data_IF_429972372912
#
_entry.id   IF_429972372912
#
_cell.length_a   1.000
_cell.length_b   1.000
_cell.length_c   1.000
_cell.angle_alpha   90.00
_cell.angle_beta   90.00
_cell.angle_gamma   90.00
#
_symmetry.space_group_name_H-M   'P 1'
#
loop_
_entity.id
_entity.type
_entity.pdbx_description
1 polymer ?
#
# COMPACT_ATOMS: atom_id res chain seq x y z
N UNK A 1 11.39 -15.24 14.31
CA UNK A 1 10.00 -14.89 13.85
C UNK A 1 9.98 -15.72 15.31
N UNK A 2 9.34 -14.76 16.07
CA UNK A 2 8.66 -15.26 17.22
C UNK A 2 6.95 -14.67 17.32
N UNK A 3 6.10 -15.52 16.56
CA UNK A 3 4.41 -14.98 16.80
C UNK A 3 4.10 -15.37 18.72
N UNK A 4 3.06 -14.48 19.06
CA UNK A 4 2.95 -14.69 20.46
C UNK A 4 2.07 -16.54 20.59
N UNK A 5 2.57 -16.76 21.99
CA UNK A 5 2.98 -18.31 22.37
C UNK A 5 1.40 -19.15 21.60
N UNK A 6 0.76 -17.97 22.22
CA UNK A 6 -1.33 -18.30 22.17
C UNK A 6 -1.95 -18.30 20.87
N UNK A 7 -0.99 -17.48 19.91
CA UNK A 7 -1.24 -17.93 18.34
C UNK A 7 -0.44 -19.11 17.63
N UNK A 8 0.58 -19.28 17.87
CA UNK A 8 1.19 -21.00 18.11
C UNK A 8 0.74 -21.83 18.59
N UNK A 9 -0.20 -21.86 19.62
CA UNK A 9 -0.36 -22.80 20.05
C UNK A 9 -1.97 -23.16 19.58
N UNK A 10 -2.74 -21.82 19.18
CA UNK A 10 -3.49 -22.08 18.05
C UNK A 10 -3.72 -22.65 16.55
N UNK A 11 -2.32 -21.97 15.99
CA UNK A 11 -2.07 -23.03 15.30
C UNK A 11 -1.53 -24.27 14.99
N UNK A 12 -0.81 -24.69 15.98
CA UNK A 12 -0.69 -26.28 16.66
C UNK A 12 -1.71 -26.84 16.53
N UNK A 13 -2.96 -26.42 17.24
CA UNK A 13 -4.42 -26.88 17.53
C UNK A 13 -4.85 -27.10 16.12
N UNK A 14 -4.92 -26.23 15.28
CA UNK A 14 -5.30 -26.38 14.10
C UNK A 14 -4.44 -27.29 13.14
N UNK A 15 -3.58 -27.94 13.32
CA UNK A 15 -2.51 -28.53 12.38
C UNK A 15 -1.67 -27.75 11.76
N UNK A 16 -1.36 -26.98 11.62
CA UNK A 16 -0.62 -25.55 10.60
C UNK A 16 0.63 -25.10 11.41
N UNK A 17 1.91 -24.92 10.83
CA UNK A 17 2.66 -24.10 10.89
C UNK A 17 2.95 -22.86 10.66
N UNK A 18 3.81 -22.09 11.50
CA UNK A 18 4.05 -20.85 11.00
C UNK A 18 4.15 -20.72 9.33
N UNK A 19 5.25 -21.72 8.98
CA UNK A 19 5.81 -21.82 7.24
C UNK A 19 4.98 -22.22 6.73
N UNK A 20 3.60 -22.96 7.12
CA UNK A 20 2.01 -23.12 6.44
C UNK A 20 1.41 -21.96 6.14
N UNK A 21 0.70 -21.51 7.14
CA UNK A 21 0.48 -20.09 7.30
C UNK A 21 1.05 -19.01 6.77
N UNK A 22 2.28 -19.05 6.24
CA UNK A 22 3.11 -17.90 4.97
C UNK A 22 2.88 -18.33 3.70
N UNK A 23 3.26 -19.48 3.63
CA UNK A 23 2.95 -20.12 1.91
C UNK A 23 1.81 -20.01 1.64
N UNK A 24 0.44 -20.41 2.77
CA UNK A 24 -0.99 -19.98 2.22
C UNK A 24 -1.06 -18.33 1.86
N UNK A 25 -0.47 -17.20 2.78
CA UNK A 25 -0.71 -16.10 2.72
C UNK A 25 -0.11 -15.98 1.19
N UNK A 26 0.78 -16.53 0.53
CA UNK A 26 1.39 -16.09 -0.11
C UNK A 26 0.95 -16.58 -1.38
N UNK A 27 0.32 -17.80 -1.42
CA UNK A 27 -0.25 -17.80 -2.59
C UNK A 27 -1.84 -17.07 -2.88
N UNK A 28 -2.82 -17.01 -1.71
CA UNK A 28 -3.33 -16.21 -1.66
C UNK A 28 -3.19 -14.81 -1.68
N UNK A 29 -2.34 -14.10 -1.35
CA UNK A 29 -2.18 -12.69 -2.57
C UNK A 29 -1.05 -12.61 -3.85
N UNK A 30 -0.63 -14.25 -4.61
CA UNK A 30 -0.51 -14.33 -5.86
C UNK A 30 -1.46 -14.61 -6.82
N UNK A 31 -2.69 -15.21 -5.82
CA UNK A 31 -4.01 -15.53 -6.81
C UNK A 31 -5.25 -14.80 -6.81
N UNK A 32 -6.26 -15.27 -5.48
CA UNK A 32 -7.78 -14.69 -5.62
C UNK A 32 -7.50 -13.40 -4.56
N UNK A 33 -6.78 -12.80 -3.39
CA UNK A 33 -6.82 -12.65 -3.23
C UNK A 33 -7.14 -10.45 -3.79
N UNK A 34 -6.10 -10.23 -4.72
CA UNK A 34 -6.03 -9.11 -5.71
C UNK A 34 -7.23 -8.70 -5.92
N UNK A 35 -8.07 -9.87 -6.54
CA UNK A 35 -9.26 -9.70 -7.15
C UNK A 35 -10.46 -9.70 -5.67
N UNK A 36 -10.16 -10.12 -4.70
CA UNK A 36 -11.51 -9.96 -3.96
C UNK A 36 -11.44 -8.29 -3.32
N UNK A 37 -9.65 -7.96 -3.41
CA UNK A 37 -9.28 -6.77 -2.44
C UNK A 37 -9.64 -5.32 -3.62
N UNK A 38 -9.91 -5.95 -4.69
CA UNK A 38 -9.93 -4.94 -6.03
C UNK A 38 -11.51 -4.34 -5.30
N UNK A 39 -12.68 -5.29 -5.28
CA UNK A 39 -13.92 -4.98 -5.33
C UNK A 39 -14.07 -3.79 -3.51
N UNK A 40 -13.12 -3.83 -2.87
CA UNK A 40 -12.94 -3.13 -1.99
C UNK A 40 -12.25 -1.65 -2.33
N UNK A 41 -11.52 -1.70 -2.94
CA UNK A 41 -10.73 -1.11 -3.71
C UNK A 41 -11.37 0.25 -4.57
N UNK A 42 -12.45 -0.74 -5.33
CA UNK A 42 -12.89 -0.12 -6.25
C UNK A 42 -13.76 1.18 -5.97
N UNK A 43 -14.05 1.53 -4.69
CA UNK A 43 -14.79 2.80 -4.47
C UNK A 43 -13.75 3.82 -4.52
N UNK A 44 -12.58 3.84 -3.73
CA UNK A 44 -11.30 4.60 -3.93
C UNK A 44 -11.03 4.87 -5.25
N UNK A 45 -11.07 4.42 -5.92
CA UNK A 45 -10.23 4.08 -7.11
C UNK A 45 -11.35 5.63 -8.01
N UNK A 46 -12.34 4.54 -7.97
CA UNK A 46 -13.10 5.76 -8.55
C UNK A 46 -13.41 7.36 -7.99
N UNK A 47 -13.20 7.10 -6.67
CA UNK A 47 -12.58 8.82 -6.45
C UNK A 47 -11.77 9.39 -7.12
N UNK A 48 -10.61 9.01 -6.90
CA UNK A 48 -9.15 9.29 -6.71
C UNK A 48 -9.11 9.34 -8.37
N UNK A 49 -9.06 8.21 -8.92
CA UNK A 49 -8.27 7.77 -10.37
C UNK A 49 -9.56 8.51 -11.63
N UNK A 50 -10.83 7.92 -10.96
CA UNK A 50 -12.13 8.51 -12.04
C UNK A 50 -12.20 9.91 -11.91
N UNK A 51 -11.93 10.67 -10.93
CA UNK A 51 -12.05 12.07 -10.82
C UNK A 51 -11.35 13.17 -10.22
N UNK A 52 -10.98 12.47 -8.88
CA UNK A 52 -9.79 13.77 -8.44
C UNK A 52 -8.64 13.61 -9.41
N UNK A 53 -7.40 12.76 -9.59
CA UNK A 53 -6.56 12.78 -10.20
C UNK A 53 -6.79 13.58 -11.59
N UNK A 54 -7.56 13.87 -12.77
CA UNK A 54 -8.03 14.11 -13.87
C UNK A 54 -8.08 15.48 -13.70
N UNK A 55 -8.94 15.59 -12.67
CA UNK A 55 -8.95 17.59 -12.51
C UNK A 55 -7.47 17.97 -11.89
N UNK A 56 -6.96 17.25 -10.91
CA UNK A 56 -5.50 17.61 -10.53
C UNK A 56 -4.40 18.06 -11.49
N UNK A 57 -4.73 17.05 -12.39
CA UNK A 57 -3.47 17.40 -13.70
C UNK A 57 -3.87 18.26 -14.70
N UNK A 58 -5.28 18.23 -14.92
CA UNK A 58 -5.76 19.64 -15.54
C UNK A 58 -4.77 21.07 -15.14
N UNK A 59 -5.38 20.89 -13.83
CA UNK A 59 -4.61 22.11 -13.34
C UNK A 59 -3.06 22.71 -13.05
N UNK A 60 -2.67 21.37 -12.78
CA UNK A 60 -1.55 21.64 -12.37
C UNK A 60 0.04 20.91 -13.24
N UNK A 61 -0.47 20.12 -14.26
CA UNK A 61 0.14 19.58 -15.32
C UNK A 61 0.27 17.78 -14.44
N UNK A 62 0.64 17.15 -15.51
CA UNK A 62 0.78 15.41 -14.94
C UNK A 62 1.65 15.04 -13.10
N UNK A 63 2.74 15.82 -13.33
CA UNK A 63 3.47 15.50 -12.57
C UNK A 63 3.33 15.75 -11.18
N UNK A 64 2.92 16.82 -11.28
CA UNK A 64 2.58 17.98 -9.99
C UNK A 64 0.90 17.55 -9.65
N UNK A 65 0.16 17.16 -10.63
CA UNK A 65 -1.39 17.01 -10.00
C UNK A 65 -1.55 15.58 -9.66
N UNK A 66 -0.33 14.36 -10.13
CA UNK A 66 0.12 13.02 -9.64
C UNK A 66 0.31 13.03 -7.96
N UNK A 67 1.65 14.28 -7.83
CA UNK A 67 1.73 14.44 -6.52
C UNK A 67 0.96 14.81 -5.37
N UNK A 68 0.34 16.28 -5.87
CA UNK A 68 -0.51 16.68 -5.08
C UNK A 68 -2.33 15.49 -4.37
N UNK A 69 -2.38 14.62 -5.54
CA UNK A 69 -3.36 13.72 -5.08
C UNK A 69 -2.86 12.70 -4.85
N UNK A 70 -1.24 12.08 -4.34
CA UNK A 70 -1.06 11.17 -3.33
C UNK A 70 -0.90 12.04 -2.39
N UNK A 71 -0.44 13.08 -1.89
CA UNK A 71 -0.49 13.23 -0.51
C UNK A 71 -1.80 13.96 0.00
N UNK A 72 -2.41 14.37 -1.10
CA UNK A 72 -4.30 13.92 -0.47
C UNK A 72 -4.83 12.80 -0.21
N UNK A 73 -4.19 11.73 -0.82
CA UNK A 73 -4.55 10.28 -0.57
C UNK A 73 -4.34 9.78 0.78
N UNK A 74 -2.83 9.86 0.72
CA UNK A 74 -2.07 9.69 2.11
C UNK A 74 -3.04 10.81 3.29
N UNK A 75 -2.90 11.84 3.36
CA UNK A 75 -3.38 12.99 4.31
C UNK A 75 -5.08 12.18 4.82
N UNK A 76 -5.73 11.77 4.03
CA UNK A 76 -7.21 11.04 3.92
C UNK A 76 -6.51 9.99 5.02
N UNK A 77 -5.64 9.10 5.12
CA UNK A 77 -5.29 8.08 5.91
C UNK A 77 -5.08 8.34 7.39
N UNK A 78 -4.50 10.12 7.58
CA UNK A 78 -3.89 10.28 9.00
C UNK A 78 -5.06 9.98 10.28
N UNK A 79 -6.34 9.75 9.66
CA UNK A 79 -7.21 9.55 10.76
C UNK A 79 -6.83 8.05 11.76
N UNK A 80 -7.12 7.43 10.46
CA UNK A 80 -6.96 6.22 11.19
C UNK A 80 -5.52 5.43 11.43
N UNK A 81 -4.52 6.28 11.13
CA UNK A 81 -3.21 5.78 11.06
C UNK A 81 -3.15 6.36 12.77
N UNK A 82 -3.51 7.51 13.31
CA UNK A 82 -3.41 8.10 14.48
C UNK A 82 -4.06 7.63 15.29
N UNK A 83 -5.30 7.42 15.25
CA UNK A 83 -6.51 7.28 15.92
C UNK A 83 -6.49 5.11 16.36
N UNK A 84 -6.45 4.76 15.11
CA UNK A 84 -6.28 2.93 14.89
C UNK A 84 -5.24 2.79 15.61
N UNK A 85 -3.91 3.00 14.63
CA UNK A 85 -2.81 2.51 14.72
C UNK A 85 -2.25 1.59 13.44
N UNK A 86 -3.41 2.29 12.19
CA UNK A 86 -3.17 1.65 10.95
C UNK A 86 -2.19 1.35 10.46
N UNK A 87 -1.50 0.40 9.77
CA UNK A 87 -0.41 0.17 8.98
C UNK A 87 1.10 0.50 10.03
N UNK A 88 1.29 0.85 10.97
CA UNK A 88 2.43 1.36 12.26
C UNK A 88 1.81 0.74 13.23
N UNK A 89 1.17 0.47 14.03
CA UNK A 89 0.23 0.28 15.21
C UNK A 89 0.69 1.67 16.14
N UNK A 90 0.82 1.44 17.32
CA UNK A 90 1.06 2.87 18.09
C UNK A 90 2.40 2.98 19.08
N UNK A 91 3.04 2.24 18.85
CA UNK A 91 4.25 2.20 19.59
C UNK A 91 5.40 2.27 18.82
N UNK A 92 5.72 3.21 17.66
CA UNK A 92 6.55 3.14 16.68
C UNK A 92 7.35 4.63 16.75
N UNK A 93 9.04 4.41 16.23
CA UNK A 93 10.09 5.52 16.08
C UNK A 93 9.26 6.70 15.86
N UNK A 94 8.88 8.11 16.68
CA UNK A 94 8.50 9.02 16.00
C UNK A 94 7.01 9.28 16.17
N UNK A 95 5.94 8.18 16.67
CA UNK A 95 4.77 8.07 16.90
C UNK A 95 4.19 9.12 17.44
N UNK A 96 3.00 9.90 17.12
CA UNK A 96 2.04 9.52 16.14
C UNK A 96 2.66 10.07 14.52
N UNK A 97 3.73 11.03 14.62
CA UNK A 97 3.65 11.58 13.61
C UNK A 97 4.40 11.17 12.14
N UNK A 98 5.27 10.72 12.70
CA UNK A 98 6.49 10.17 12.08
C UNK A 98 5.69 9.08 10.53
N UNK A 99 4.44 7.96 11.19
CA UNK A 99 3.97 7.37 10.65
C UNK A 99 2.66 8.13 9.35
N UNK A 100 2.40 8.95 9.97
CA UNK A 100 1.65 9.99 8.84
C UNK A 100 2.31 10.04 7.96
N UNK A 101 3.03 10.99 8.22
CA UNK A 101 4.41 11.46 7.57
C UNK A 101 4.95 10.55 5.97
N UNK A 102 5.61 9.28 6.80
CA UNK A 102 6.15 8.39 5.69
C UNK A 102 5.11 7.79 4.96
N UNK A 103 3.40 7.71 5.63
CA UNK A 103 2.07 7.62 4.56
C UNK A 103 2.48 8.02 3.26
N UNK A 104 2.27 9.14 3.61
CA UNK A 104 2.41 10.32 2.31
C UNK A 104 3.26 9.90 1.53
N UNK A 105 4.45 9.68 1.69
CA UNK A 105 5.44 9.16 0.75
C UNK A 105 4.90 7.83 0.18
N UNK A 106 4.50 6.92 0.45
CA UNK A 106 3.81 5.55 0.30
C UNK A 106 2.66 5.58 -0.85
N UNK A 107 1.63 6.66 0.15
CA UNK A 107 0.73 7.03 -0.92
C UNK A 107 0.69 7.52 -2.35
N UNK A 108 1.77 8.31 -1.69
CA UNK A 108 1.91 9.45 -3.38
C UNK A 108 2.61 8.25 -4.58
N UNK A 109 3.60 7.49 -4.09
CA UNK A 109 4.20 6.62 -4.78
C UNK A 109 3.23 5.47 -6.08
N UNK A 110 2.32 4.99 -4.47
CA UNK A 110 1.23 3.99 -4.60
C UNK A 110 -0.14 4.87 -5.71
N UNK A 111 0.11 6.51 -5.68
CA UNK A 111 -1.00 7.07 -6.06
C UNK A 111 -0.49 7.71 -7.70
N UNK A 112 0.80 7.48 -7.59
CA UNK A 112 1.42 7.64 -9.34
C UNK A 112 1.49 6.90 -9.87
N UNK A 113 2.22 5.31 -9.68
CA UNK A 113 1.56 4.20 -10.06
C UNK A 113 0.25 3.98 -10.78
N UNK A 114 -0.68 3.78 -9.95
CA UNK A 114 -1.88 3.59 -10.14
C UNK A 114 -2.54 4.20 -11.51
N UNK A 115 -2.54 5.79 -10.89
CA UNK A 115 -3.16 7.22 -12.23
C UNK A 115 -1.84 6.50 -13.60
N UNK A 116 -0.17 5.74 -13.72
CA UNK A 116 -0.49 5.58 -14.84
C UNK A 116 -1.23 4.18 -15.17
N UNK A 117 -1.33 3.16 -14.51
CA UNK A 117 -1.89 2.00 -15.46
C UNK A 117 -3.99 3.06 -15.32
N UNK A 118 -4.17 3.76 -15.17
CA UNK A 118 -5.57 4.38 -15.45
C UNK A 118 -5.20 4.86 -16.76
N UNK A 119 -4.14 5.85 -17.07
CA UNK A 119 -3.83 6.54 -18.24
C UNK A 119 -3.90 5.74 -19.27
N UNK A 120 -3.11 4.84 -19.54
CA UNK A 120 -2.59 3.61 -19.92
C UNK A 120 -4.02 2.96 -20.79
N UNK A 121 -4.74 2.51 -19.86
CA UNK A 121 -5.86 1.13 -19.82
C UNK A 121 -7.22 2.44 -20.18
N UNK A 122 -7.50 3.14 -19.42
CA UNK A 122 -8.81 4.01 -19.81
C UNK A 122 -9.43 3.00 -18.81
N UNK A 123 -9.38 2.21 -18.41
CA UNK A 123 -10.39 1.18 -17.48
C UNK A 123 -9.80 1.36 -15.97
N UNK A 124 -10.96 1.37 -15.55
CA UNK A 124 -10.81 2.01 -13.67
C UNK A 124 -10.57 0.85 -13.09
N UNK A 125 -11.08 -0.54 -13.20
CA UNK A 125 -10.73 -1.98 -12.76
C UNK A 125 -9.37 -2.11 -12.59
N UNK A 126 -8.27 -1.96 -13.83
CA UNK A 126 -6.98 -1.97 -13.89
C UNK A 126 -6.43 -1.85 -12.32
N UNK A 127 -6.17 0.24 -12.54
CA UNK A 127 -5.69 0.71 -11.11
C UNK A 127 -6.60 -0.03 -9.80
N UNK A 128 -7.69 -0.42 -9.74
CA UNK A 128 -8.74 -1.49 -8.69
C UNK A 128 -8.10 -2.48 -8.68
N UNK A 129 -7.22 -3.30 -9.50
CA UNK A 129 -6.70 -4.98 -9.38
C UNK A 129 -5.14 -4.47 -8.41
N UNK A 130 -4.43 -3.52 -9.29
CA UNK A 130 -3.22 -2.63 -8.60
C UNK A 130 -3.49 -2.58 -7.17
N UNK A 131 -4.49 -1.71 -6.79
CA UNK A 131 -4.46 -1.48 -5.49
C UNK A 131 -4.79 -2.71 -4.34
N UNK A 132 -5.89 -3.55 -5.06
CA UNK A 132 -6.01 -4.94 -4.69
C UNK A 132 -4.87 -5.75 -4.02
N UNK A 133 -3.90 -5.56 -4.96
CA UNK A 133 -2.85 -6.46 -4.86
C UNK A 133 -1.88 -5.68 -4.14
N UNK A 134 -2.03 -4.68 -3.93
CA UNK A 134 -0.90 -4.03 -2.90
C UNK A 134 -1.54 -4.31 -1.73
N UNK A 135 -3.23 -4.37 -1.26
CA UNK A 135 -3.33 -4.48 -0.04
C UNK A 135 -3.12 -5.96 0.30
N UNK A 136 -3.35 -7.30 -0.86
CA UNK A 136 -2.97 -8.06 -0.95
C UNK A 136 -1.50 -8.45 0.03
N UNK A 137 -0.63 -8.35 -0.74
CA UNK A 137 0.86 -8.20 -0.96
C UNK A 137 1.34 -8.01 0.82
N UNK A 138 0.51 -6.52 1.43
CA UNK A 138 0.51 -5.96 2.46
C UNK A 138 0.54 -6.74 3.65
N UNK A 139 -0.61 -7.59 3.51
CA UNK A 139 -1.16 -8.65 4.66
C UNK A 139 -0.03 -9.54 4.57
N UNK A 140 0.87 -9.80 3.69
CA UNK A 140 1.62 -11.00 4.01
C UNK A 140 3.22 -10.59 4.94
N UNK A 141 3.29 -9.29 4.71
CA UNK A 141 4.45 -8.62 5.62
C UNK A 141 3.77 -9.34 7.33
N UNK A 142 2.79 -9.00 7.45
CA UNK A 142 2.34 -8.76 8.73
C UNK A 142 2.99 -10.23 9.48
N UNK A 143 2.78 -11.36 8.74
CA UNK A 143 3.18 -12.71 8.79
C UNK A 143 4.45 -13.04 8.95
N UNK A 144 5.48 -12.16 8.44
CA UNK A 144 6.87 -11.99 8.65
C UNK A 144 7.27 -10.82 9.75
N UNK A 145 6.46 -10.37 10.39
CA UNK A 145 6.81 -9.14 11.46
C UNK A 145 6.92 -10.07 12.45
N UNK A 146 8.18 -9.60 13.16
CA UNK A 146 8.23 -9.73 14.62
C UNK A 146 7.95 -8.65 15.66
N UNK A 147 7.15 -9.07 16.55
CA UNK A 147 6.56 -7.91 17.01
C UNK A 147 7.80 -7.34 18.38
N UNK A 148 8.61 -8.12 18.61
CA UNK A 148 10.10 -7.19 19.29
C UNK A 148 10.74 -6.32 18.74
N UNK A 149 10.25 -6.23 17.09
CA UNK A 149 10.61 -5.11 16.51
C UNK A 149 9.49 -3.80 16.05
N UNK A 150 8.29 -4.16 16.71
CA UNK A 150 7.22 -3.41 16.32
C UNK A 150 7.54 -1.88 16.64
N UNK A 151 8.47 -1.25 17.88
CA UNK A 151 9.17 -0.04 17.33
C UNK A 151 9.62 0.69 16.25
N UNK A 152 10.26 -0.16 14.95
CA UNK A 152 10.65 -0.37 13.94
C UNK A 152 9.66 -0.17 12.80
N UNK A 153 8.20 -0.68 13.00
CA UNK A 153 7.22 -0.69 11.51
C UNK A 153 7.25 0.35 10.87
N UNK A 154 7.89 1.57 11.08
CA UNK A 154 7.58 2.79 10.00
C UNK A 154 9.12 2.52 9.26
N UNK A 155 9.65 1.52 9.02
CA UNK A 155 10.60 1.16 7.96
C UNK A 155 9.96 0.23 7.54
N UNK A 156 8.75 -0.89 8.15
CA UNK A 156 8.09 -1.81 7.68
C UNK A 156 8.78 -2.77 6.90
N UNK A 157 8.31 -3.94 7.13
CA UNK A 157 8.33 -5.37 6.21
C UNK A 157 8.12 -5.25 5.12
N UNK A 158 6.71 -4.64 4.23
CA UNK A 158 6.58 -4.55 2.99
C UNK A 158 5.76 -3.67 2.58
N UNK A 159 6.12 -2.98 1.89
CA UNK A 159 5.51 -1.75 1.14
C UNK A 159 5.19 -0.61 1.90
N UNK A 160 5.06 -0.69 3.12
CA UNK A 160 4.18 0.44 3.71
C UNK A 160 5.40 1.42 4.40
N UNK A 161 6.59 0.93 4.47
CA UNK A 161 7.94 1.02 5.08
C UNK A 161 8.37 2.53 4.28
N UNK A 162 9.34 3.22 5.03
CA UNK A 162 9.89 4.17 4.00
C UNK A 162 11.49 3.59 3.12
N UNK A 163 11.79 2.60 3.85
CA UNK A 163 12.98 1.43 3.12
C UNK A 163 12.09 0.75 1.96
N UNK A 164 10.79 -0.14 2.49
CA UNK A 164 9.96 -1.07 1.43
C UNK A 164 9.50 0.04 0.13
N UNK A 165 9.52 1.16 0.09
CA UNK A 165 8.67 1.65 -0.99
C UNK A 165 9.86 2.67 -1.64
N UNK A 166 10.96 2.16 -1.41
CA UNK A 166 12.26 2.39 -2.53
C UNK A 166 12.25 2.19 -3.98
N UNK A 167 11.59 0.81 -4.02
CA UNK A 167 11.34 0.18 -5.52
C UNK A 167 10.37 0.70 -6.07
N UNK A 168 9.08 1.42 -5.44
CA UNK A 168 8.39 1.47 -6.05
C UNK A 168 8.68 3.60 -6.07
N UNK A 169 9.41 3.92 -5.34
CA UNK A 169 9.84 5.28 -5.62
C UNK A 169 11.07 5.55 -6.81
N UNK A 170 12.09 4.49 -7.08
CA UNK A 170 12.40 4.31 -8.71
C UNK A 170 11.32 4.28 -9.84
N UNK A 171 10.34 3.30 -9.84
CA UNK A 171 9.33 3.28 -10.72
C UNK A 171 8.91 4.58 -10.99
N UNK A 172 8.51 5.39 -9.98
CA UNK A 172 7.54 6.57 -9.79
C UNK A 172 8.42 7.55 -10.50
N UNK A 173 9.72 7.55 -10.24
CA UNK A 173 10.66 8.82 -10.90
C UNK A 173 11.00 8.53 -12.60
N UNK A 174 11.46 6.99 -12.69
CA UNK A 174 11.22 6.54 -14.07
C UNK A 174 10.21 7.10 -14.91
N UNK A 175 8.68 6.74 -14.53
CA UNK A 175 7.49 7.08 -15.30
C UNK A 175 7.61 8.59 -15.61
N UNK A 176 7.84 9.45 -14.36
CA UNK A 176 7.47 11.07 -14.26
C UNK A 176 9.04 11.62 -14.91
N UNK A 177 9.73 10.96 -15.62
CA UNK A 177 10.77 11.39 -16.54
C UNK A 177 10.44 11.09 -18.13
N UNK A 178 9.86 9.74 -17.88
CA UNK A 178 9.68 9.57 -19.87
C UNK A 178 8.98 10.67 -20.29
N UNK A 179 9.39 10.32 -21.43
CA UNK A 179 8.89 11.82 -22.70
C UNK A 179 7.08 10.77 -22.83
N UNK A 180 5.81 11.31 -22.94
CA UNK A 180 5.12 10.52 -23.51
C UNK A 180 5.23 9.69 -24.77
N UNK A 181 4.78 8.78 -24.48
CA UNK A 181 4.69 7.86 -26.03
C UNK A 181 4.04 9.01 -26.74
N UNK A 182 4.73 8.94 -27.88
CA UNK A 182 3.71 9.81 -28.98
C UNK A 182 2.24 8.76 -29.53
N UNK A 183 1.07 9.22 -29.17
CA UNK A 183 0.36 8.77 -29.43
C UNK A 183 -0.05 9.13 -31.25
#
# INVERSE_FOLDING_TARGET
MQMPKEALDQLAAAGMTPMTVSVISIVQALTYAPFINMFFAIGEEAGWRGYMYPVLKEKFGTNKGRIIGGIIWGAWHWPVIILAGYEYGTDYLGAPIAGPIAFLLVATCMGIMLDHFYEKTECIWVPALGHGAINAIAGVGMVFFDPAYAKYSIFGPLLVGVISVIPLLLYCVWISIRKPDKA
#
